data_IF_803479849727
#
_entry.id   IF_803479849727
#
_cell.length_a   1.000
_cell.length_b   1.000
_cell.length_c   1.000
_cell.angle_alpha   90.00
_cell.angle_beta   90.00
_cell.angle_gamma   90.00
#
_symmetry.space_group_name_H-M   'P 1'
#
loop_
_entity.id
_entity.type
_entity.pdbx_description
1 polymer ?
#
# COMPACT_ATOMS: atom_id res chain seq x y z
N UNK A 1 13.20 11.41 4.86
CA UNK A 1 13.41 9.61 4.69
C UNK A 1 11.95 8.81 3.69
N UNK A 2 12.22 7.40 2.72
CA UNK A 2 11.19 6.97 2.66
C UNK A 2 10.73 5.74 3.63
N UNK A 3 9.59 5.20 4.18
CA UNK A 3 9.68 3.99 4.59
C UNK A 3 7.99 3.23 3.85
N UNK A 4 8.25 1.50 3.57
CA UNK A 4 7.98 1.11 2.86
C UNK A 4 7.20 0.21 4.23
N UNK A 5 5.80 0.19 4.42
CA UNK A 5 5.15 -0.75 5.43
C UNK A 5 4.43 -1.64 4.20
N UNK A 6 4.88 -2.71 4.80
CA UNK A 6 4.03 -4.12 3.98
C UNK A 6 3.07 -4.49 5.50
N UNK A 7 1.71 -5.16 4.94
CA UNK A 7 1.10 -5.78 5.99
C UNK A 7 0.43 -6.92 5.33
N UNK A 8 0.28 -8.19 5.93
CA UNK A 8 0.34 -9.31 5.19
C UNK A 8 -0.55 -9.94 6.38
N UNK A 9 -1.28 -10.65 6.33
CA UNK A 9 -1.98 -11.47 7.54
C UNK A 9 -1.39 -11.56 9.12
N UNK A 10 -0.39 -12.31 8.48
CA UNK A 10 0.36 -12.92 9.77
C UNK A 10 1.71 -11.77 10.04
N UNK A 11 1.86 -10.87 9.13
CA UNK A 11 3.19 -10.06 9.68
C UNK A 11 3.02 -8.60 8.90
N UNK A 12 3.55 -8.01 10.14
CA UNK A 12 3.64 -6.27 9.44
C UNK A 12 5.44 -5.79 9.76
N UNK A 13 5.71 -5.51 8.74
CA UNK A 13 7.09 -5.34 8.27
C UNK A 13 7.38 -3.86 7.62
N UNK A 14 8.41 -3.39 8.06
CA UNK A 14 8.62 -1.81 7.78
C UNK A 14 10.32 -1.81 7.18
N UNK A 15 10.40 -1.30 6.40
CA UNK A 15 11.62 -1.27 5.87
C UNK A 15 11.81 0.59 5.83
N UNK A 16 13.24 0.79 5.49
CA UNK A 16 13.55 2.54 5.37
C UNK A 16 15.05 2.22 4.52
N UNK A 17 14.18 3.49 3.34
CA UNK A 17 15.08 3.96 2.38
C UNK A 17 15.13 5.48 2.28
N UNK A 18 16.60 5.70 1.68
CA UNK A 18 16.59 6.94 1.60
C UNK A 18 16.32 7.58 -0.08
N UNK A 19 16.19 6.39 -0.85
CA UNK A 19 15.83 7.28 -2.08
C UNK A 19 13.79 6.37 -2.68
N UNK A 20 13.37 6.80 -2.91
CA UNK A 20 12.11 6.83 -3.48
C UNK A 20 11.59 5.69 -5.04
N UNK A 21 13.17 6.27 -5.30
CA UNK A 21 12.82 4.81 -6.58
C UNK A 21 12.91 3.77 -5.69
N UNK A 22 14.14 3.48 -5.09
CA UNK A 22 14.48 2.10 -4.28
C UNK A 22 13.65 1.71 -3.48
N UNK A 23 12.66 2.93 -3.06
CA UNK A 23 11.47 2.07 -2.12
C UNK A 23 10.28 1.69 -2.92
N UNK A 24 9.73 1.93 -4.14
CA UNK A 24 8.98 1.94 -4.98
C UNK A 24 9.15 0.67 -5.46
N UNK A 25 10.70 0.08 -5.99
CA UNK A 25 10.76 -1.10 -6.85
C UNK A 25 10.43 -2.50 -6.00
N UNK A 26 11.25 -2.01 -4.24
CA UNK A 26 11.22 -2.91 -3.22
C UNK A 26 9.56 -3.31 -2.93
N UNK A 27 8.68 -2.24 -3.17
CA UNK A 27 7.29 -2.15 -2.35
C UNK A 27 6.80 -3.31 -3.83
N UNK A 28 7.04 -2.88 -5.18
CA UNK A 28 6.63 -3.74 -6.12
C UNK A 28 7.16 -5.10 -6.18
N UNK A 29 8.22 -5.33 -5.07
CA UNK A 29 8.76 -6.85 -5.79
C UNK A 29 7.98 -7.66 -4.24
N UNK A 30 7.44 -6.98 -3.31
CA UNK A 30 6.90 -7.65 -1.88
C UNK A 30 5.58 -7.98 -2.99
N UNK A 31 4.86 -6.94 -3.35
CA UNK A 31 3.48 -7.36 -4.13
C UNK A 31 3.33 -8.41 -4.85
N UNK A 32 4.86 -8.78 -6.00
CA UNK A 32 4.85 -9.74 -6.33
C UNK A 32 4.78 -11.70 -6.02
N UNK A 33 5.94 -11.12 -4.77
CA UNK A 33 5.91 -12.71 -3.90
C UNK A 33 4.97 -13.20 -2.65
N UNK A 34 4.29 -11.88 -2.34
CA UNK A 34 3.62 -11.74 -1.09
C UNK A 34 2.15 -12.22 -1.37
N UNK A 35 1.52 -12.01 -2.84
CA UNK A 35 0.33 -12.19 -3.10
C UNK A 35 -0.82 -11.62 -2.63
N UNK A 36 -1.18 -11.65 -1.50
CA UNK A 36 -2.45 -10.83 -0.83
C UNK A 36 -1.37 -10.04 0.72
N UNK A 37 -1.31 -9.06 -0.46
CA UNK A 37 -0.31 -7.97 0.64
C UNK A 37 -0.73 -6.38 0.41
N UNK A 38 -0.74 -6.18 1.69
CA UNK A 38 -0.20 -3.80 1.65
C UNK A 38 0.48 -3.63 2.10
N UNK A 39 0.82 -3.04 0.67
CA UNK A 39 2.23 -2.56 0.65
C UNK A 39 2.04 -1.05 0.22
N UNK A 40 2.53 -0.24 1.29
CA UNK A 40 2.46 1.38 1.51
C UNK A 40 3.64 2.17 1.22
N UNK A 41 3.79 3.23 0.49
CA UNK A 41 5.24 4.10 0.92
C UNK A 41 4.94 5.04 1.36
N UNK A 42 5.44 5.26 2.37
CA UNK A 42 5.52 7.09 3.29
C UNK A 42 6.56 7.44 3.13
N UNK A 43 6.48 8.87 2.59
CA UNK A 43 7.60 9.89 3.07
C UNK A 43 7.86 10.47 4.41
N UNK A 44 8.78 10.75 4.98
CA UNK A 44 9.26 11.10 6.18
C UNK A 44 9.90 12.83 6.06
N UNK A 45 9.61 13.59 5.67
CA UNK A 45 10.29 15.10 5.11
C UNK A 45 10.89 15.20 6.81
N UNK A 46 11.85 15.85 6.82
CA UNK A 46 12.85 16.22 8.37
C UNK A 46 13.33 15.24 9.30
N UNK A 47 13.26 13.79 9.00
CA UNK A 47 13.61 12.83 9.93
C UNK A 47 14.60 12.16 9.09
N UNK A 48 15.49 12.25 9.73
CA UNK A 48 17.11 11.41 9.42
C UNK A 48 17.43 10.04 9.96
N UNK A 49 17.18 9.88 11.27
CA UNK A 49 16.73 8.71 11.70
C UNK A 49 15.94 7.54 11.43
N UNK A 50 16.31 6.41 11.15
CA UNK A 50 15.62 5.11 10.73
C UNK A 50 14.82 4.75 11.63
N UNK A 51 14.59 4.66 12.90
CA UNK A 51 14.11 4.42 13.88
C UNK A 51 12.80 5.68 14.18
N UNK A 52 13.15 6.70 14.10
CA UNK A 52 12.10 7.85 13.94
C UNK A 52 11.52 8.35 12.75
N UNK A 53 12.00 7.63 11.46
CA UNK A 53 11.15 7.40 10.53
C UNK A 53 9.96 6.25 10.45
N UNK A 54 10.38 5.38 10.97
CA UNK A 54 9.66 3.98 11.49
C UNK A 54 8.36 4.47 12.37
N UNK A 55 8.59 5.16 13.57
CA UNK A 55 7.97 5.81 14.57
C UNK A 55 6.95 6.87 13.98
N UNK A 56 7.27 8.15 13.19
CA UNK A 56 6.60 8.66 12.35
C UNK A 56 5.51 8.31 11.11
N UNK A 57 5.73 6.80 10.87
CA UNK A 57 4.83 6.42 9.95
C UNK A 57 3.89 5.53 10.98
N UNK A 58 4.05 4.91 11.73
CA UNK A 58 3.48 4.39 13.31
C UNK A 58 2.47 5.39 13.68
N UNK A 59 2.80 6.73 13.90
CA UNK A 59 1.97 7.59 14.47
C UNK A 59 0.90 8.13 13.78
N UNK A 60 0.95 7.92 12.21
CA UNK A 60 -0.09 8.13 11.07
C UNK A 60 0.55 9.51 10.54
N UNK A 61 1.66 10.17 10.89
CA UNK A 61 2.66 11.32 10.60
C UNK A 61 3.20 11.52 9.14
N UNK A 62 3.41 10.05 8.79
CA UNK A 62 3.94 9.59 7.16
C UNK A 62 3.22 10.10 6.38
N UNK A 63 3.81 11.00 5.23
CA UNK A 63 3.22 11.27 4.44
C UNK A 63 2.81 10.22 3.11
N UNK A 64 1.27 9.30 2.77
CA UNK A 64 1.74 8.56 1.86
C UNK A 64 1.99 8.88 0.23
N UNK A 65 2.89 8.37 -0.17
CA UNK A 65 3.29 8.49 -1.35
C UNK A 65 2.63 7.82 -2.58
N UNK A 66 2.66 6.51 -2.08
CA UNK A 66 2.43 5.27 -3.16
C UNK A 66 1.28 4.33 -2.09
N UNK A 67 -0.09 3.95 -2.35
CA UNK A 67 -0.74 2.87 -2.06
C UNK A 67 -0.62 1.73 -3.00
N UNK A 68 -0.52 0.51 -2.63
CA UNK A 68 0.05 -0.41 -3.18
C UNK A 68 -0.40 -1.55 -2.82
N UNK A 69 -1.50 -2.78 -3.78
CA UNK A 69 -1.52 -4.26 -2.83
C UNK A 69 -2.93 -4.28 -3.11
N UNK A 70 -3.12 -5.72 -3.13
CA UNK A 70 -4.62 -5.98 -2.98
C UNK A 70 -5.03 -6.37 -1.35
N UNK A 71 -6.38 -5.75 -1.34
CA UNK A 71 -6.94 -5.91 0.07
C UNK A 71 -7.31 -7.08 0.49
N UNK A 72 -6.93 -7.92 1.87
CA UNK A 72 -6.84 -9.69 1.57
C UNK A 72 -8.50 -9.55 1.28
N UNK A 73 -8.74 -10.66 0.85
CA UNK A 73 -10.12 -10.82 0.25
C UNK A 73 -11.13 -10.66 1.74
N UNK A 74 -10.76 -11.15 3.03
CA UNK A 74 -11.31 -10.98 4.40
C UNK A 74 -12.05 -10.12 4.28
N UNK A 75 -11.71 -8.87 4.12
CA UNK A 75 -12.76 -7.75 4.44
C UNK A 75 -13.62 -6.88 2.95
N UNK A 76 -13.24 -8.16 2.41
CA UNK A 76 -14.72 -7.45 1.09
C UNK A 76 -16.42 -7.81 1.22
N UNK A 77 -16.62 -8.45 2.67
CA UNK A 77 -17.47 -8.30 3.20
C UNK A 77 -18.27 -7.67 3.38
N UNK A 78 -17.91 -6.32 3.44
CA UNK A 78 -18.65 -4.82 4.29
C UNK A 78 -18.94 -3.98 3.28
N UNK A 79 -18.33 -4.19 2.08
CA UNK A 79 -18.22 -2.44 1.02
C UNK A 79 -18.51 -3.37 -0.45
N UNK A 80 -19.56 -4.20 -0.25
CA UNK A 80 -20.45 -3.81 -1.79
C UNK A 80 -21.08 -2.93 -2.35
N UNK A 81 -20.57 -1.62 -1.81
CA UNK A 81 -21.69 -0.56 -2.12
C UNK A 81 -20.35 0.20 -3.20
N UNK A 82 -19.12 0.12 -3.93
CA UNK A 82 -18.28 0.98 -5.18
C UNK A 82 -18.68 0.29 -6.16
N UNK A 83 -19.08 -1.12 -6.67
CA UNK A 83 -19.28 -1.32 -7.80
C UNK A 83 -20.77 -1.16 -8.49
N UNK A 84 -21.22 0.39 -8.74
CA UNK A 84 -22.31 0.17 -8.93
C UNK A 84 -22.07 1.73 -9.75
N UNK A 85 -21.34 1.72 -11.20
CA UNK A 85 -21.13 2.87 -11.81
C UNK A 85 -20.21 2.62 -12.67
N UNK A 86 -20.68 1.10 -13.29
CA UNK A 86 -20.28 1.40 -15.08
C UNK A 86 -21.12 0.16 -15.03
N UNK A 87 -22.97 0.31 -15.20
CA UNK A 87 -23.76 -0.09 -16.10
C UNK A 87 -23.20 0.32 -17.17
N UNK A 88 -23.52 -0.13 -18.64
CA UNK A 88 -24.07 0.57 -19.70
C UNK A 88 -23.14 -0.44 -20.85
N UNK A 89 -23.33 -1.64 -21.65
CA UNK A 89 -24.77 -2.13 -22.05
C UNK A 89 -24.17 -2.97 -22.78
N UNK A 90 -24.37 -4.63 -22.58
CA UNK A 90 -24.23 -5.52 -23.36
C UNK A 90 -25.09 -5.09 -24.18
N UNK A 91 -25.93 -5.61 -25.22
CA UNK A 91 -26.99 -5.93 -26.37
C UNK A 91 -27.32 -5.26 -27.69
N UNK A 92 -27.58 -5.86 -28.62
CA UNK A 92 -28.34 -6.47 -30.09
C UNK A 92 -27.90 -5.20 -30.83
N UNK A 93 -27.30 -5.69 -32.40
CA UNK A 93 -28.21 -6.61 -32.92
C UNK A 93 -29.05 -5.72 -34.19
N UNK A 94 -28.64 -5.45 -35.52
CA UNK A 94 -29.17 -5.80 -36.84
C UNK A 94 -28.39 -5.43 -37.73
#
# INVERSE_FOLDING_TARGET
>A
MFVVKVETDEALMFRVFSRLSVAKAWALQCQRREGECLVHVYGTPGVSEELAAIAAVRAGEGRLVVRGGTQPAADFKKNSAFLACMGLGTGAGF
#
